data_IF_906168670815
#
_entry.id   IF_906168670815
#
_cell.length_a   1.000
_cell.length_b   1.000
_cell.length_c   1.000
_cell.angle_alpha   90.00
_cell.angle_beta   90.00
_cell.angle_gamma   90.00
#
_symmetry.space_group_name_H-M   'P 1'
#
loop_
_entity.id
_entity.type
_entity.pdbx_description
1 polymer ?
#
# COMPACT_ATOMS: atom_id res chain seq x y z
N UNK A 1 -2.96 -6.38 -39.84
CA UNK A 1 -3.15 -7.20 -38.76
C UNK A 1 -2.80 -6.47 -37.73
N UNK A 2 -3.89 -6.23 -36.68
CA UNK A 2 -4.51 -5.06 -36.33
C UNK A 2 -3.44 -6.05 -35.04
N UNK A 3 -2.88 -5.23 -33.72
CA UNK A 3 -2.29 -4.82 -32.75
C UNK A 3 -3.43 -4.96 -31.44
N UNK A 4 -3.54 -5.82 -30.49
CA UNK A 4 -4.41 -5.12 -29.35
C UNK A 4 -3.81 -4.34 -28.36
N UNK A 5 -4.59 -3.01 -28.47
CA UNK A 5 -4.27 -1.98 -27.16
C UNK A 5 -4.82 -2.58 -26.28
N UNK A 6 -3.60 -2.58 -24.87
CA UNK A 6 -3.92 -2.77 -23.55
C UNK A 6 -4.37 -1.90 -22.72
N UNK A 7 -5.62 -1.73 -22.16
CA UNK A 7 -6.87 -1.00 -21.67
C UNK A 7 -6.85 -1.21 -19.69
N UNK A 8 -5.56 -0.50 -19.28
CA UNK A 8 -5.56 -0.68 -17.90
C UNK A 8 -5.64 0.72 -17.58
N UNK A 9 -6.42 1.85 -17.93
CA UNK A 9 -6.30 2.82 -17.61
C UNK A 9 -7.61 3.54 -17.12
N UNK A 10 -8.76 2.90 -17.29
CA UNK A 10 -10.32 3.00 -16.99
C UNK A 10 -10.57 2.62 -15.37
N UNK A 11 -10.32 1.90 -15.06
CA UNK A 11 -10.85 1.61 -13.55
C UNK A 11 -10.01 1.92 -12.57
N UNK A 12 -9.02 2.79 -12.47
CA UNK A 12 -8.53 3.65 -11.79
C UNK A 12 -8.97 5.12 -11.61
N UNK A 13 -8.97 5.13 -12.56
CA UNK A 13 -10.01 6.41 -13.12
C UNK A 13 -11.17 6.92 -12.20
N UNK A 14 -12.03 5.87 -12.51
CA UNK A 14 -13.71 5.77 -11.56
C UNK A 14 -14.05 5.80 -10.40
N UNK A 15 -12.66 5.26 -9.27
CA UNK A 15 -13.00 5.30 -8.45
C UNK A 15 -12.03 6.49 -7.69
N UNK A 16 -11.54 7.23 -8.81
CA UNK A 16 -11.19 8.24 -7.93
C UNK A 16 -12.19 9.84 -7.92
N UNK A 17 -12.57 9.59 -9.27
CA UNK A 17 -13.83 10.47 -9.48
C UNK A 17 -15.16 10.27 -8.21
N UNK A 18 -15.29 8.88 -8.08
CA UNK A 18 -16.19 8.47 -6.79
C UNK A 18 -15.93 9.52 -5.70
N UNK A 19 -14.36 9.41 -5.05
CA UNK A 19 -14.34 9.95 -4.07
C UNK A 19 -13.92 11.22 -4.22
N UNK A 20 -13.84 12.07 -5.08
CA UNK A 20 -14.23 13.94 -5.29
C UNK A 20 -15.44 13.99 -4.85
N UNK A 21 -16.56 13.18 -5.10
CA UNK A 21 -17.48 13.64 -5.09
C UNK A 21 -17.75 12.93 -3.19
N UNK A 22 -17.45 12.48 -2.69
CA UNK A 22 -17.80 12.14 -1.10
C UNK A 22 -17.09 13.16 -0.69
N UNK A 23 -15.96 13.64 -0.61
CA UNK A 23 -14.77 14.63 -0.28
C UNK A 23 -15.65 16.27 -0.20
N UNK A 24 -16.39 16.04 -1.04
CA UNK A 24 -17.16 17.44 -1.07
C UNK A 24 -18.30 17.94 0.16
N UNK A 25 -18.75 16.77 0.71
CA UNK A 25 -19.69 16.75 1.64
C UNK A 25 -19.25 16.43 3.27
N UNK A 26 -17.59 16.38 2.94
CA UNK A 26 -17.70 16.62 4.42
C UNK A 26 -16.93 18.07 4.67
N UNK A 27 -17.68 18.48 5.68
CA UNK A 27 -17.08 20.43 5.82
C UNK A 27 -16.57 19.84 7.32
N UNK A 28 -15.32 20.83 7.51
CA UNK A 28 -14.72 21.17 8.45
C UNK A 28 -15.33 21.60 9.61
N UNK A 29 -14.76 21.12 11.16
CA UNK A 29 -14.52 22.16 12.30
C UNK A 29 -12.96 22.22 12.22
N UNK A 30 -13.02 23.39 12.61
CA UNK A 30 -11.62 24.07 12.95
C UNK A 30 -10.92 24.01 14.22
N UNK A 31 -10.15 24.18 14.63
CA UNK A 31 -9.11 24.45 15.79
C UNK A 31 -7.82 23.65 16.65
N UNK A 32 -6.85 24.40 16.65
CA UNK A 32 -6.02 25.04 17.49
C UNK A 32 -4.62 24.78 17.77
N UNK A 33 -3.65 25.55 18.14
CA UNK A 33 -2.29 25.66 18.31
C UNK A 33 -2.11 25.06 19.70
N UNK A 34 -1.48 24.20 19.82
CA UNK A 34 -0.30 24.75 20.52
C UNK A 34 0.98 23.40 20.30
N UNK A 35 2.21 24.44 21.06
CA UNK A 35 3.35 23.90 21.48
C UNK A 35 4.25 22.72 21.19
N UNK A 36 5.84 22.96 21.06
CA UNK A 36 6.82 22.61 20.55
C UNK A 36 7.56 22.19 21.65
N UNK A 37 7.76 20.65 21.96
CA UNK A 37 8.58 20.28 22.99
C UNK A 37 9.82 19.85 21.94
N UNK A 38 11.18 19.93 21.70
CA UNK A 38 12.23 19.30 21.72
C UNK A 38 12.66 18.50 22.38
N UNK A 39 12.77 17.42 22.57
CA UNK A 39 13.97 16.21 23.44
C UNK A 39 15.29 15.13 22.07
N UNK A 40 16.32 15.53 22.32
CA UNK A 40 17.29 14.09 21.62
C UNK A 40 16.83 13.09 22.40
N UNK A 41 17.02 12.12 22.81
CA UNK A 41 17.59 10.89 23.24
C UNK A 41 18.25 9.54 22.18
N UNK A 42 19.86 9.75 22.25
CA UNK A 42 20.60 9.16 22.19
C UNK A 42 20.18 8.09 22.78
N UNK A 43 21.13 6.86 22.20
CA UNK A 43 21.05 5.57 22.60
C UNK A 43 20.56 5.16 24.05
N UNK A 44 19.95 4.05 24.15
CA UNK A 44 19.57 2.56 24.44
C UNK A 44 19.98 1.69 23.89
N UNK A 45 20.41 0.82 23.44
CA UNK A 45 20.44 -0.75 23.06
C UNK A 45 19.94 -1.18 23.77
N UNK A 46 18.76 -1.62 24.27
CA UNK A 46 17.93 -3.04 25.06
C UNK A 46 17.97 -4.07 23.88
N UNK A 47 18.36 -5.04 24.15
CA UNK A 47 17.79 -6.60 23.41
C UNK A 47 16.13 -6.64 23.50
N UNK A 48 15.49 -7.41 22.33
CA UNK A 48 14.23 -7.28 22.12
C UNK A 48 14.26 -8.67 23.17
N UNK A 49 12.94 -8.64 23.74
CA UNK A 49 12.72 -9.76 24.65
C UNK A 49 12.36 -10.81 23.73
N UNK A 50 12.96 -11.89 23.98
CA UNK A 50 12.48 -13.04 22.85
C UNK A 50 10.99 -13.44 22.77
N UNK A 51 10.16 -13.27 21.99
CA UNK A 51 8.63 -13.68 21.58
C UNK A 51 9.16 -15.47 21.48
N UNK A 52 8.64 -15.75 22.53
CA UNK A 52 8.68 -17.49 22.66
C UNK A 52 7.83 -17.87 21.45
N UNK A 53 8.09 -18.38 20.71
CA UNK A 53 7.39 -18.69 19.58
C UNK A 53 7.22 -20.13 20.11
N UNK A 54 5.45 -20.32 20.29
CA UNK A 54 5.01 -21.24 21.22
C UNK A 54 4.60 -22.03 19.52
N UNK A 55 5.45 -23.31 20.09
CA UNK A 55 5.18 -24.92 18.88
C UNK A 55 3.35 -24.88 18.48
N UNK A 56 3.35 -25.29 17.23
CA UNK A 56 1.94 -25.19 16.66
C UNK A 56 1.68 -26.99 17.94
N UNK A 57 0.40 -26.33 18.33
CA UNK A 57 -0.05 -27.28 19.17
C UNK A 57 -0.78 -28.33 18.41
N UNK A 58 -0.44 -29.32 18.30
CA UNK A 58 -1.49 -30.55 18.04
C UNK A 58 -2.28 -30.79 18.01
N UNK A 59 -3.40 -30.80 17.11
CA UNK A 59 -5.15 -30.95 17.13
C UNK A 59 -5.17 -31.95 18.04
N UNK A 60 -5.26 -32.11 18.94
CA UNK A 60 -5.95 -33.34 20.59
C UNK A 60 -7.54 -32.75 20.22
N UNK A 61 -8.25 -33.80 19.63
CA UNK A 61 -9.72 -34.34 19.50
C UNK A 61 -10.75 -33.55 20.19
N UNK A 62 -11.58 -33.90 19.27
CA UNK A 62 -13.07 -33.47 19.75
C UNK A 62 -13.99 -31.88 20.21
N UNK A 63 -13.84 -30.96 18.98
CA UNK A 63 -15.34 -30.10 18.71
C UNK A 63 -16.22 -30.48 17.77
N UNK A 64 -16.98 -30.15 17.28
CA UNK A 64 -17.60 -30.88 16.42
C UNK A 64 -16.86 -29.59 14.99
N UNK A 65 -16.44 -30.01 14.25
CA UNK A 65 -15.75 -29.51 12.83
C UNK A 65 -16.98 -28.67 12.00
N UNK A 66 -17.93 -28.54 12.36
CA UNK A 66 -19.01 -27.83 11.51
C UNK A 66 -20.28 -27.36 12.51
N UNK A 67 -20.09 -25.74 12.70
CA UNK A 67 -21.17 -25.40 13.50
C UNK A 67 -22.13 -25.00 12.80
N UNK A 68 -23.44 -24.58 13.26
CA UNK A 68 -24.65 -23.90 12.36
C UNK A 68 -24.37 -22.87 11.15
N UNK A 69 -25.56 -23.20 10.36
CA UNK A 69 -25.28 -22.13 9.96
C UNK A 69 -25.84 -20.50 10.62
N UNK A 70 -24.92 -19.80 9.95
CA UNK A 70 -25.78 -18.12 11.14
C UNK A 70 -26.91 -17.69 10.18
N UNK A 71 -27.53 -18.16 9.03
CA UNK A 71 -28.76 -18.24 8.64
C UNK A 71 -29.99 -18.91 9.17
N UNK A 72 -29.94 -19.84 10.21
CA UNK A 72 -30.35 -20.65 10.83
C UNK A 72 -30.68 -20.78 12.42
N UNK A 73 -30.34 -19.61 12.65
CA UNK A 73 -29.82 -18.94 14.53
C UNK A 73 -30.44 -17.75 14.50
N UNK A 74 -31.70 -17.68 15.56
CA UNK A 74 -32.08 -16.58 15.89
C UNK A 74 -31.55 -15.63 16.20
N UNK A 75 -31.43 -14.48 15.97
CA UNK A 75 -30.91 -12.98 16.11
C UNK A 75 -29.84 -12.62 17.36
N UNK A 76 -30.83 -13.10 18.61
CA UNK A 76 -29.84 -13.23 19.89
C UNK A 76 -28.76 -13.90 20.15
N UNK A 77 -28.28 -15.19 19.28
CA UNK A 77 -27.61 -15.99 19.39
C UNK A 77 -26.52 -16.13 17.97
N UNK A 78 -26.60 -14.97 16.89
CA UNK A 78 -26.19 -14.62 16.12
C UNK A 78 -24.40 -13.99 15.98
N UNK A 79 -24.48 -13.00 17.04
CA UNK A 79 -23.50 -12.60 17.61
C UNK A 79 -22.66 -13.69 18.12
N UNK A 80 -22.96 -14.21 18.84
CA UNK A 80 -21.97 -15.19 19.71
C UNK A 80 -21.40 -16.60 18.53
N UNK A 81 -22.45 -16.95 18.17
CA UNK A 81 -22.19 -18.10 17.13
C UNK A 81 -20.85 -17.01 15.44
N UNK A 82 -21.19 -15.78 15.53
CA UNK A 82 -19.95 -14.90 14.53
C UNK A 82 -18.61 -15.59 15.22
N UNK A 83 -18.65 -14.80 16.40
CA UNK A 83 -17.56 -13.96 17.26
C UNK A 83 -16.95 -16.29 17.18
N UNK A 84 -17.72 -17.19 17.69
CA UNK A 84 -17.39 -18.69 17.40
C UNK A 84 -16.90 -18.75 16.31
N UNK A 85 -16.83 -18.63 15.07
CA UNK A 85 -16.68 -19.24 13.71
C UNK A 85 -15.67 -17.80 13.47
N UNK A 86 -15.44 -16.55 13.94
CA UNK A 86 -13.96 -16.04 13.76
C UNK A 86 -12.98 -16.56 14.38
N UNK A 87 -13.07 -17.08 15.62
CA UNK A 87 -11.94 -18.22 16.49
C UNK A 87 -12.27 -19.40 16.03
N UNK A 88 -12.67 -20.00 15.08
CA UNK A 88 -12.49 -20.85 14.58
C UNK A 88 -11.35 -20.84 13.05
N UNK A 89 -11.77 -19.79 12.60
CA UNK A 89 -11.23 -18.96 11.50
C UNK A 89 -9.71 -18.71 12.05
N UNK A 90 -9.30 -18.52 12.92
CA UNK A 90 -7.99 -18.09 13.38
C UNK A 90 -6.71 -19.50 13.46
N UNK A 91 -7.54 -20.45 12.84
CA UNK A 91 -6.45 -22.01 13.08
C UNK A 91 -6.30 -21.80 11.76
N UNK A 92 -4.86 -21.66 11.89
CA UNK A 92 -3.76 -21.34 10.37
C UNK A 92 -3.76 -22.78 9.73
N UNK A 93 -3.49 -23.13 8.85
CA UNK A 93 -3.23 -24.76 7.95
C UNK A 93 -2.10 -24.46 7.02
N UNK A 94 -1.30 -25.22 7.19
CA UNK A 94 -0.39 -25.26 5.90
C UNK A 94 -0.18 -25.82 4.15
N UNK A 95 -0.13 -25.10 3.35
CA UNK A 95 -0.60 -24.87 2.39
C UNK A 95 0.59 -25.46 1.28
N UNK A 96 1.77 -25.83 2.04
CA UNK A 96 2.93 -26.24 1.52
C UNK A 96 3.26 -27.82 0.82
N UNK A 97 2.18 -28.19 1.68
CA UNK A 97 1.55 -29.89 1.18
C UNK A 97 -0.13 -29.56 1.38
N UNK A 98 -0.46 -29.80 -0.39
CA UNK A 98 -1.75 -29.90 -0.22
C UNK A 98 -2.54 -30.80 0.30
N UNK A 99 -2.23 -31.79 0.04
CA UNK A 99 -2.88 -32.74 0.63
C UNK A 99 -3.07 -33.37 2.48
N UNK A 100 -1.99 -32.71 3.06
CA UNK A 100 -2.91 -32.14 4.68
C UNK A 100 -3.97 -31.84 4.84
N UNK A 101 -4.58 -31.78 5.36
CA UNK A 101 -5.75 -31.21 6.13
C UNK A 101 -6.96 -30.78 5.28
N UNK A 102 -6.60 -31.65 4.04
CA UNK A 102 -7.97 -31.02 2.91
C UNK A 102 -9.37 -30.70 4.07
N UNK A 103 -9.80 -31.68 4.69
CA UNK A 103 -11.13 -31.53 5.24
C UNK A 103 -11.01 -30.02 6.11
N UNK A 104 -10.24 -29.95 7.18
CA UNK A 104 -9.83 -28.64 7.84
C UNK A 104 -9.91 -27.70 6.73
N UNK A 105 -9.31 -27.46 5.52
CA UNK A 105 -9.12 -26.73 4.79
C UNK A 105 -10.08 -25.97 4.17
N UNK A 106 -10.67 -27.24 4.17
CA UNK A 106 -12.34 -26.90 3.35
C UNK A 106 -13.18 -26.62 4.24
N UNK A 107 -13.29 -26.67 5.55
CA UNK A 107 -14.07 -25.98 6.37
C UNK A 107 -13.52 -24.72 6.87
N UNK A 108 -12.60 -24.35 7.03
CA UNK A 108 -12.46 -23.02 6.82
C UNK A 108 -12.59 -22.30 5.78
N UNK A 109 -12.70 -22.69 4.89
CA UNK A 109 -12.54 -21.95 3.44
C UNK A 109 -14.30 -21.93 3.14
N UNK A 110 -15.14 -22.57 3.70
CA UNK A 110 -16.39 -22.39 3.97
C UNK A 110 -17.08 -21.86 4.89
N UNK A 111 -16.71 -21.52 6.05
CA UNK A 111 -16.84 -21.05 7.62
C UNK A 111 -16.75 -19.31 6.96
N UNK A 112 -15.61 -18.79 6.34
CA UNK A 112 -15.04 -17.74 5.58
C UNK A 112 -15.72 -17.61 4.91
N UNK A 113 -16.43 -18.17 4.15
CA UNK A 113 -17.42 -17.34 3.13
C UNK A 113 -18.04 -17.28 3.72
N UNK A 114 -19.01 -17.96 4.22
CA UNK A 114 -20.38 -18.26 5.46
C UNK A 114 -20.03 -16.76 5.99
N UNK A 115 -19.38 -16.11 6.87
CA UNK A 115 -18.99 -14.75 7.96
C UNK A 115 -18.92 -13.61 6.61
N UNK A 116 -18.06 -14.05 5.21
CA UNK A 116 -17.78 -12.94 4.13
C UNK A 116 -18.97 -12.16 3.81
N UNK A 117 -20.41 -13.76 3.65
CA UNK A 117 -21.64 -13.88 2.98
C UNK A 117 -22.84 -13.05 3.77
N UNK A 118 -21.89 -13.32 5.36
CA UNK A 118 -23.09 -12.56 6.32
C UNK A 118 -22.73 -11.41 6.74
N UNK A 119 -21.37 -10.40 5.74
CA UNK A 119 -21.06 -9.37 5.99
C UNK A 119 -22.00 -8.32 4.51
N UNK A 120 -22.77 -8.53 4.30
CA UNK A 120 -23.93 -7.34 3.59
C UNK A 120 -24.29 -6.26 4.19
N UNK A 121 -23.99 -4.98 3.12
CA UNK A 121 -24.47 -3.93 3.66
C UNK A 121 -25.99 -3.79 4.14
N UNK A 122 -26.33 -3.42 5.44
CA UNK A 122 -27.40 -2.88 5.83
C UNK A 122 -28.71 -4.06 6.57
N UNK A 123 -27.94 -5.13 7.04
CA UNK A 123 -28.58 -6.74 7.54
C UNK A 123 -28.11 -6.56 8.81
N UNK A 124 -26.47 -6.31 9.62
CA UNK A 124 -26.51 -6.38 10.57
C UNK A 124 -25.07 -4.92 11.06
N UNK A 125 -25.74 -4.62 12.02
CA UNK A 125 -24.73 -3.51 12.95
C UNK A 125 -23.57 -4.08 13.23
N UNK A 126 -22.36 -4.01 13.37
CA UNK A 126 -20.87 -4.73 14.20
C UNK A 126 -21.39 -3.59 15.59
N UNK A 127 -21.45 -4.64 16.51
CA UNK A 127 -21.27 -4.71 17.64
C UNK A 127 -19.28 -4.41 18.50
N UNK A 128 -19.73 -3.33 19.59
CA UNK A 128 -18.08 -3.16 19.97
C UNK A 128 -17.31 -4.69 20.19
N UNK A 129 -18.13 -5.73 20.77
CA UNK A 129 -17.15 -6.79 21.09
C UNK A 129 -16.57 -7.31 19.75
N UNK A 130 -17.17 -6.99 18.83
CA UNK A 130 -17.08 -8.15 17.33
C UNK A 130 -15.66 -7.41 17.09
N UNK A 131 -14.96 -5.81 17.00
CA UNK A 131 -14.26 -5.69 16.20
C UNK A 131 -12.81 -6.71 16.91
N UNK A 132 -12.57 -6.24 18.17
CA UNK A 132 -11.03 -7.34 18.70
C UNK A 132 -11.13 -8.32 18.02
N UNK A 133 -12.23 -9.43 18.22
CA UNK A 133 -12.33 -10.51 17.11
C UNK A 133 -11.99 -10.62 15.81
N UNK A 134 -12.25 -9.48 15.00
CA UNK A 134 -12.23 -9.75 13.71
C UNK A 134 -10.81 -9.16 13.20
N UNK A 135 -10.09 -8.58 14.47
CA UNK A 135 -9.32 -7.78 13.98
C UNK A 135 -7.70 -8.59 14.48
N UNK A 136 -8.04 -9.98 15.62
CA UNK A 136 -7.23 -11.02 16.21
C UNK A 136 -7.76 -12.21 14.85
N UNK A 137 -8.70 -12.36 14.30
CA UNK A 137 -8.83 -13.23 13.13
C UNK A 137 -8.05 -12.59 11.73
N UNK A 138 -8.10 -11.66 11.68
CA UNK A 138 -7.10 -10.80 10.44
C UNK A 138 -5.60 -10.81 10.50
N UNK A 139 -5.26 -10.49 11.91
CA UNK A 139 -4.24 -10.39 12.03
C UNK A 139 -3.29 -12.18 12.10
N UNK A 140 -3.86 -13.06 13.16
CA UNK A 140 -3.64 -14.70 12.70
C UNK A 140 -3.52 -15.18 11.57
N UNK A 141 -3.94 -14.53 10.31
CA UNK A 141 -3.58 -15.05 9.21
C UNK A 141 -2.82 -14.18 8.25
N UNK A 142 -2.87 -12.85 8.24
CA UNK A 142 -1.91 -12.00 7.49
C UNK A 142 -0.69 -11.92 8.01
N UNK A 143 -0.41 -11.60 9.14
CA UNK A 143 0.90 -11.65 9.63
C UNK A 143 1.66 -12.70 10.23
N UNK A 144 2.43 -12.89 9.07
CA UNK A 144 3.31 -14.19 8.86
C UNK A 144 4.82 -13.40 8.25
N UNK A 145 5.82 -14.26 8.55
CA UNK A 145 7.30 -14.01 7.59
C UNK A 145 7.38 -14.34 6.76
N UNK A 146 7.24 -13.14 5.67
CA UNK A 146 7.45 -13.94 4.30
C UNK A 146 8.11 -14.63 3.79
N UNK A 147 8.46 -15.78 2.70
CA UNK A 147 9.24 -16.58 2.39
C UNK A 147 10.65 -15.74 2.17
N UNK A 148 11.78 -16.30 2.60
CA UNK A 148 12.94 -15.83 2.13
C UNK A 148 13.11 -15.25 0.57
N UNK A 149 14.00 -14.33 0.33
CA UNK A 149 14.41 -14.40 -1.18
C UNK A 149 15.14 -15.55 -1.35
N UNK A 150 14.86 -16.65 -2.16
CA UNK A 150 15.62 -17.24 -2.93
C UNK A 150 16.77 -17.14 -4.03
N UNK A 151 16.46 -15.94 -4.31
CA UNK A 151 17.55 -16.11 -5.56
C UNK A 151 18.05 -14.46 -5.88
N UNK A 152 19.36 -14.43 -5.59
CA UNK A 152 19.91 -13.11 -5.44
C UNK A 152 20.25 -12.42 -6.42
N UNK A 153 20.42 -13.18 -8.10
CA UNK A 153 19.79 -13.00 -9.50
C UNK A 153 18.65 -12.35 -9.65
N UNK A 154 17.96 -12.43 -8.96
CA UNK A 154 16.41 -12.62 -9.47
C UNK A 154 16.29 -11.16 -9.91
N UNK A 155 15.79 -10.96 -11.52
CA UNK A 155 15.19 -9.90 -12.25
C UNK A 155 13.94 -9.49 -11.82
N UNK A 156 13.40 -8.52 -11.19
CA UNK A 156 12.34 -8.36 -10.83
C UNK A 156 11.32 -7.79 -12.12
N UNK A 157 12.14 -7.61 -13.09
CA UNK A 157 11.33 -7.34 -14.30
C UNK A 157 11.13 -8.60 -15.72
N UNK A 158 12.14 -9.84 -15.27
CA UNK A 158 12.08 -10.55 -16.16
C UNK A 158 11.69 -12.39 -15.25
N UNK A 159 11.66 -12.83 -14.29
CA UNK A 159 11.67 -13.29 -13.68
C UNK A 159 9.71 -13.43 -13.12
N UNK A 160 9.35 -14.47 -13.06
CA UNK A 160 8.10 -14.70 -12.31
C UNK A 160 7.52 -14.63 -10.96
N UNK A 161 6.45 -13.64 -10.49
CA UNK A 161 6.23 -13.76 -9.09
C UNK A 161 6.36 -15.07 -8.52
N UNK A 162 7.15 -15.41 -7.30
CA UNK A 162 6.21 -16.11 -6.72
C UNK A 162 4.37 -16.34 -6.15
N UNK A 163 3.87 -16.95 -6.31
CA UNK A 163 2.39 -17.21 -5.90
C UNK A 163 2.40 -17.42 -4.17
N UNK A 164 1.47 -16.81 -3.28
CA UNK A 164 1.36 -17.80 -2.15
C UNK A 164 0.46 -18.80 -2.25
N UNK A 165 1.06 -20.18 -1.38
CA UNK A 165 0.35 -21.46 -1.55
C UNK A 165 -1.33 -21.14 -0.84
N UNK A 166 -1.16 -20.51 -0.08
CA UNK A 166 -2.10 -20.04 1.18
C UNK A 166 -3.41 -19.16 0.44
N UNK A 167 -3.23 -18.44 -0.48
CA UNK A 167 -4.09 -17.72 -1.43
C UNK A 167 -5.61 -18.02 -1.26
N UNK A 168 -5.91 -19.32 -1.45
CA UNK A 168 -7.78 -19.66 -0.81
C UNK A 168 -8.09 -19.39 0.33
N UNK A 169 -7.33 -19.45 1.22
CA UNK A 169 -7.86 -18.84 2.57
C UNK A 169 -7.77 -17.31 2.67
N UNK A 170 -6.32 -16.70 2.44
CA UNK A 170 -6.07 -15.29 2.26
C UNK A 170 -6.88 -14.74 1.62
N UNK A 171 -7.70 -14.80 0.31
CA UNK A 171 -8.18 -13.96 -0.13
C UNK A 171 -9.36 -14.25 -0.01
N UNK A 172 -9.78 -15.05 1.07
CA UNK A 172 -11.40 -14.38 1.71
C UNK A 172 -11.07 -13.51 2.74
N UNK A 173 -10.22 -13.64 3.49
CA UNK A 173 -9.43 -12.61 5.14
C UNK A 173 -9.26 -11.84 4.43
N UNK A 174 -8.90 -11.42 2.99
CA UNK A 174 -8.53 -9.84 2.48
C UNK A 174 -9.84 -9.33 2.13
N UNK A 175 -10.65 -10.29 1.28
CA UNK A 175 -12.21 -9.54 0.96
C UNK A 175 -13.11 -9.31 2.29
N UNK A 176 -12.63 -10.42 3.20
CA UNK A 176 -13.86 -9.93 4.81
C UNK A 176 -13.35 -8.81 5.09
N UNK A 177 -11.81 -8.43 5.60
CA UNK A 177 -11.13 -7.64 6.41
C UNK A 177 -11.50 -5.83 4.54
N UNK A 178 -11.82 -6.01 3.94
CA UNK A 178 -12.07 -5.25 2.78
C UNK A 178 -13.42 -4.22 3.14
N UNK A 179 -14.57 -5.73 2.97
CA UNK A 179 -15.64 -5.23 3.03
C UNK A 179 -16.24 -4.52 4.64
N UNK A 180 -15.23 -5.53 5.91
CA UNK A 180 -15.46 -4.98 7.34
C UNK A 180 -15.48 -3.67 7.06
N UNK A 181 -14.38 -2.87 6.76
CA UNK A 181 -13.71 -1.52 6.33
C UNK A 181 -14.31 -0.39 5.70
N UNK A 182 -15.10 -0.89 4.46
CA UNK A 182 -15.47 -0.17 3.91
C UNK A 182 -17.36 -0.10 3.92
N UNK A 183 -18.11 -1.06 4.62
CA UNK A 183 -19.43 -1.11 5.58
C UNK A 183 -19.52 0.16 6.05
N UNK A 184 -20.88 0.77 5.52
CA UNK A 184 -21.26 1.99 6.35
C UNK A 184 -21.71 1.60 7.60
N UNK A 185 -21.40 0.34 8.04
CA UNK A 185 -21.61 0.35 9.49
C UNK A 185 -20.67 0.16 10.57
N UNK A 186 -19.94 0.65 10.23
CA UNK A 186 -17.96 0.28 10.20
C UNK A 186 -18.24 1.97 11.47
N UNK A 187 -17.67 1.53 12.43
CA UNK A 187 -17.56 2.82 13.50
C UNK A 187 -15.93 2.69 13.79
N UNK A 188 -15.36 3.92 13.36
CA UNK A 188 -13.88 4.23 13.46
C UNK A 188 -13.59 4.74 15.09
N UNK A 189 -14.23 4.91 15.56
CA UNK A 189 -14.27 5.01 17.38
C UNK A 189 -13.93 3.72 17.85
N UNK A 190 -14.49 2.72 17.66
CA UNK A 190 -14.38 1.14 17.82
C UNK A 190 -12.78 0.58 17.08
N UNK A 191 -13.10 1.07 15.88
CA UNK A 191 -11.71 0.68 15.30
C UNK A 191 -10.29 1.18 15.65
N UNK A 192 -10.12 1.81 16.48
CA UNK A 192 -8.86 2.75 16.31
C UNK A 192 -8.32 2.07 18.23
N UNK A 193 -9.47 1.57 18.56
CA UNK A 193 -8.90 0.56 19.54
C UNK A 193 -8.21 -0.49 19.29
N UNK A 194 -8.18 -1.03 18.27
CA UNK A 194 -7.61 -2.34 17.68
C UNK A 194 -6.79 -2.17 16.16
N UNK A 195 -7.02 -1.20 16.00
CA UNK A 195 -6.52 -0.89 15.20
C UNK A 195 -5.20 0.02 15.17
N UNK A 196 -3.89 -0.28 15.46
CA UNK A 196 -2.89 0.84 16.70
C UNK A 196 -1.85 0.63 15.33
N UNK A 197 -1.07 1.11 15.85
CA UNK A 197 0.92 1.37 14.58
C UNK A 197 1.15 0.20 14.58
N UNK A 198 1.11 -0.41 15.80
CA UNK A 198 1.65 -1.94 15.61
C UNK A 198 1.21 -2.77 14.53
N UNK A 199 -0.60 -2.98 14.77
CA UNK A 199 -0.98 -3.26 13.50
C UNK A 199 -0.50 -2.62 11.91
N UNK A 200 -0.57 -1.43 11.79
CA UNK A 200 -0.21 -0.86 10.62
C UNK A 200 1.03 -1.10 10.43
N UNK A 201 2.48 -1.39 11.14
CA UNK A 201 3.57 -1.70 10.52
C UNK A 201 3.73 -2.63 10.16
N UNK A 202 2.83 -4.26 10.68
CA UNK A 202 2.53 -5.55 10.28
C UNK A 202 2.05 -5.46 8.94
N UNK A 203 1.03 -4.76 8.85
CA UNK A 203 0.27 -4.41 7.43
C UNK A 203 1.46 -3.76 6.33
N UNK A 204 2.47 -2.69 6.86
CA UNK A 204 3.06 -1.83 6.04
C UNK A 204 4.03 -3.30 5.37
N UNK A 205 4.83 -4.31 6.32
CA UNK A 205 5.53 -5.09 6.08
C UNK A 205 5.79 -5.90 5.32
N UNK A 206 3.66 -6.27 5.08
CA UNK A 206 2.97 -7.72 4.01
C UNK A 206 3.56 -6.68 2.36
N UNK A 207 3.59 -5.85 2.14
CA UNK A 207 3.67 -4.71 1.21
C UNK A 207 4.99 -5.32 0.42
N UNK A 208 5.80 -6.30 0.68
CA UNK A 208 7.15 -7.17 -0.10
C UNK A 208 6.70 -8.36 -0.36
N UNK A 209 5.48 -8.53 0.28
CA UNK A 209 5.16 -9.90 -0.72
C UNK A 209 5.09 -10.14 -2.29
N UNK A 210 5.74 -10.91 -3.04
CA UNK A 210 5.90 -11.20 -4.29
C UNK A 210 4.32 -11.29 -5.22
N UNK A 211 3.90 -12.36 -4.02
CA UNK A 211 2.37 -12.24 -4.98
C UNK A 211 1.92 -10.72 -5.07
N UNK A 212 1.87 -9.84 -6.09
CA UNK A 212 0.67 -8.73 -6.85
C UNK A 212 -0.59 -9.04 -6.23
N UNK A 213 -1.16 -9.84 -6.38
CA UNK A 213 -2.76 -10.16 -6.06
C UNK A 213 -2.87 -9.50 -4.32
N UNK A 214 -1.99 -10.23 -3.64
CA UNK A 214 -1.81 -9.54 -2.20
C UNK A 214 -0.92 -8.18 -1.75
N UNK A 215 -0.58 -7.76 -2.97
CA UNK A 215 0.15 -6.45 -2.90
C UNK A 215 -1.51 -5.19 -3.59
N UNK A 216 -2.61 -5.77 -4.37
CA UNK A 216 -3.07 -4.78 -4.67
C UNK A 216 -4.62 -5.00 -3.47
N UNK A 217 -4.73 -5.86 -2.90
CA UNK A 217 -5.76 -6.05 -1.71
C UNK A 217 -4.94 -4.93 -0.41
N UNK A 218 -3.59 -5.01 -0.21
CA UNK A 218 -3.15 -4.08 0.72
C UNK A 218 -3.11 -2.86 0.04
N UNK A 219 -2.69 -2.25 -0.65
CA UNK A 219 -2.63 -1.34 -1.25
C UNK A 219 -4.10 -0.57 -0.85
N UNK A 220 -5.25 -1.29 -1.33
CA UNK A 220 -6.66 -1.22 -0.84
C UNK A 220 -6.97 -0.83 0.22
N UNK A 221 -6.50 -1.62 1.22
CA UNK A 221 -6.99 -1.88 2.95
C UNK A 221 -6.18 -0.31 3.31
N UNK A 222 -4.79 -0.72 3.10
CA UNK A 222 -4.25 0.32 3.37
C UNK A 222 -4.68 1.85 3.35
N UNK A 223 -5.27 2.28 2.31
CA UNK A 223 -5.64 3.80 1.76
C UNK A 223 -7.01 4.01 2.79
N UNK A 224 -8.03 2.92 2.62
CA UNK A 224 -8.85 2.84 3.43
C UNK A 224 -8.50 3.12 5.05
N UNK A 225 -7.63 2.95 5.38
CA UNK A 225 -7.36 2.87 6.91
C UNK A 225 -6.83 4.44 7.31
N UNK A 226 -5.76 4.64 5.73
CA UNK A 226 -5.40 6.03 6.03
C UNK A 226 -6.96 7.42 5.66
N UNK A 227 -7.51 7.19 5.02
CA UNK A 227 -8.95 7.08 5.26
C UNK A 227 -10.09 7.69 6.21
N UNK A 228 -9.93 6.53 7.29
CA UNK A 228 -11.00 6.76 8.56
C UNK A 228 -10.35 7.13 9.40
N UNK A 229 -8.74 6.61 9.69
CA UNK A 229 -7.88 7.06 10.55
C UNK A 229 -7.17 8.27 10.98
N UNK A 230 -7.65 9.11 11.13
CA UNK A 230 -6.97 10.88 11.22
C UNK A 230 -6.05 10.73 11.87
N UNK A 231 -5.80 9.97 13.09
CA UNK A 231 -4.64 9.63 13.93
C UNK A 231 -3.41 8.96 13.64
N UNK A 232 -3.76 7.77 12.54
CA UNK A 232 -2.93 7.01 12.16
C UNK A 232 -1.93 7.67 10.92
N UNK A 233 -2.44 8.73 10.45
CA UNK A 233 -1.53 9.42 9.00
C UNK A 233 -0.61 9.83 8.94
N UNK A 234 -0.37 10.23 9.95
CA UNK A 234 1.49 10.91 10.60
C UNK A 234 2.30 9.60 10.75
N UNK A 235 1.82 8.80 11.16
CA UNK A 235 2.30 7.58 11.72
C UNK A 235 3.10 6.76 10.06
N UNK A 236 1.68 6.45 9.51
CA UNK A 236 1.83 5.79 7.87
C UNK A 236 2.79 6.74 7.05
N UNK A 237 2.76 7.63 6.94
CA UNK A 237 3.81 8.55 6.06
C UNK A 237 4.74 8.76 6.50
N UNK A 238 5.07 8.50 7.74
CA UNK A 238 6.77 8.30 8.12
C UNK A 238 7.29 6.74 8.28
N UNK A 239 6.33 6.12 8.47
CA UNK A 239 7.05 4.43 7.60
C UNK A 239 6.72 4.23 6.24
N UNK A 240 6.19 4.90 5.71
CA UNK A 240 6.28 4.75 4.02
C UNK A 240 7.70 5.63 3.86
N UNK A 241 7.84 6.66 4.08
CA UNK A 241 8.97 6.84 4.08
C UNK A 241 10.46 6.16 4.60
N UNK A 242 10.70 5.68 5.81
CA UNK A 242 11.07 4.77 5.79
C UNK A 242 11.68 3.44 5.35
N UNK A 243 10.80 3.15 5.08
CA UNK A 243 10.51 2.19 4.00
C UNK A 243 11.26 2.47 2.56
N UNK A 244 11.01 3.84 1.84
CA UNK A 244 11.56 4.41 1.26
C UNK A 244 12.89 4.62 0.72
N UNK A 245 13.03 4.94 2.16
CA UNK A 245 14.41 5.36 2.41
C UNK A 245 15.43 4.39 2.64
N UNK A 246 15.17 3.02 3.52
CA UNK A 246 15.80 1.52 3.04
C UNK A 246 15.83 1.27 1.81
N UNK A 247 14.73 1.35 1.06
CA UNK A 247 14.96 0.70 -0.33
C UNK A 247 15.57 1.37 -1.04
N UNK A 248 16.14 2.62 -1.28
CA UNK A 248 17.33 3.72 -1.96
C UNK A 248 18.42 3.67 -1.57
N UNK A 249 18.94 3.68 0.33
CA UNK A 249 20.40 3.46 0.34
C UNK A 249 21.11 2.29 1.18
N UNK A 250 20.07 1.15 1.37
CA UNK A 250 20.64 0.27 1.66
C UNK A 250 20.03 -1.15 1.04
N UNK A 251 18.45 -1.38 0.47
CA UNK A 251 18.14 -2.69 0.27
C UNK A 251 18.28 -2.80 -1.43
N UNK A 252 17.76 -1.86 -1.80
CA UNK A 252 17.32 -2.21 -3.00
C UNK A 252 16.82 -2.77 -3.53
N UNK A 253 15.68 -3.64 -2.98
CA UNK A 253 15.05 -4.89 -2.71
C UNK A 253 13.71 -4.26 -1.95
N UNK A 254 12.11 -3.73 -2.44
CA UNK A 254 11.02 -3.82 -1.64
C UNK A 254 10.50 -3.85 -2.95
N UNK A 255 9.36 -4.93 -3.16
CA UNK A 255 8.29 -5.39 -4.17
C UNK A 255 7.16 -4.37 -4.18
N UNK A 256 6.98 -3.34 -3.16
CA UNK A 256 5.37 -2.57 -3.16
C UNK A 256 5.64 -1.57 -3.51
N UNK A 257 6.62 -0.75 -4.13
CA UNK A 257 7.63 0.41 -4.31
C UNK A 257 6.31 1.41 -5.06
N UNK A 258 5.45 0.47 -6.35
CA UNK A 258 4.66 1.21 -6.95
C UNK A 258 3.34 1.19 -6.40
N UNK A 259 2.90 0.33 -5.24
CA UNK A 259 1.72 0.47 -4.49
C UNK A 259 1.62 1.41 -3.44
N UNK A 260 2.88 1.25 -2.75
CA UNK A 260 2.88 2.17 -1.66
C UNK A 260 3.05 3.97 -2.15
N UNK A 261 3.33 3.81 -3.33
CA UNK A 261 3.06 5.85 -4.64
C UNK A 261 1.62 5.92 -4.84
N UNK A 262 0.89 4.67 -5.32
CA UNK A 262 -0.33 4.47 -5.91
C UNK A 262 -1.03 5.48 -5.09
N UNK A 263 -0.59 5.45 -3.21
CA UNK A 263 -1.58 6.04 -2.24
C UNK A 263 -1.47 7.22 -1.89
N UNK A 264 0.24 7.07 -1.97
CA UNK A 264 1.05 8.56 -1.97
C UNK A 264 -0.04 9.36 -2.77
N UNK A 265 0.34 8.94 -4.06
CA UNK A 265 -0.62 9.98 -5.04
C UNK A 265 -1.73 10.44 -5.18
N UNK A 266 -2.24 9.13 -4.13
CA UNK A 266 -3.97 10.14 -4.01
C UNK A 266 -4.02 10.83 -2.76
N UNK A 267 -2.53 11.07 -1.31
CA UNK A 267 -2.58 11.95 -0.23
C UNK A 267 -2.09 12.87 -0.65
N UNK A 268 -1.35 13.00 -2.05
CA UNK A 268 -0.81 14.62 -2.23
C UNK A 268 -2.02 15.16 -2.97
N UNK A 269 -2.46 14.53 -3.73
CA UNK A 269 -3.34 15.21 -3.96
C UNK A 269 -4.61 15.86 -2.81
N UNK A 270 -4.33 14.89 -1.88
CA UNK A 270 -5.22 15.46 -1.09
C UNK A 270 -4.39 16.67 0.11
N UNK A 271 -3.43 17.22 -0.55
CA UNK A 271 -2.79 18.23 0.66
C UNK A 271 -3.71 19.76 0.50
N UNK A 272 -3.45 19.89 1.46
CA UNK A 272 -3.66 21.42 1.74
C UNK A 272 -2.78 22.21 1.27
N UNK A 273 -3.41 23.81 0.95
CA UNK A 273 -2.14 24.67 0.47
C UNK A 273 -1.96 25.74 1.55
N UNK A 274 -0.82 25.98 1.96
CA UNK A 274 0.50 26.25 1.25
C UNK A 274 0.85 24.42 1.87
N UNK A 275 1.79 23.70 1.17
CA UNK A 275 2.62 22.81 1.45
C UNK A 275 3.37 22.96 2.74
N UNK A 276 3.03 21.63 3.25
CA UNK A 276 3.81 22.10 4.84
C UNK A 276 5.65 21.21 4.50
N UNK A 277 6.35 22.02 4.92
CA UNK A 277 7.86 21.73 4.95
C UNK A 277 8.17 20.13 5.10
N UNK A 278 7.44 19.40 5.61
CA UNK A 278 7.73 17.59 5.81
C UNK A 278 7.13 17.18 4.11
N UNK A 279 6.40 17.88 3.78
CA UNK A 279 5.77 16.97 2.75
C UNK A 279 6.71 17.69 1.38
N UNK A 280 7.47 19.12 1.48
CA UNK A 280 8.72 19.64 0.71
C UNK A 280 9.79 18.79 0.72
N UNK A 281 9.72 18.39 2.21
CA UNK A 281 11.36 17.66 2.43
C UNK A 281 11.10 15.83 1.79
N UNK A 282 9.90 15.00 2.00
CA UNK A 282 9.17 14.26 1.08
C UNK A 282 9.73 14.21 -0.53
N UNK A 283 9.20 15.54 -1.11
CA UNK A 283 9.44 15.29 -2.22
C UNK A 283 10.84 15.30 -2.50
N UNK A 284 11.53 16.22 -2.09
CA UNK A 284 13.16 16.27 -2.25
C UNK A 284 14.12 15.37 -1.65
N UNK A 285 13.46 14.98 -0.92
CA UNK A 285 14.79 13.56 0.01
C UNK A 285 14.34 12.20 -0.31
N UNK A 286 12.94 12.19 -1.04
CA UNK A 286 12.20 10.53 -1.05
C UNK A 286 12.30 10.48 -2.49
N UNK A 287 11.10 11.09 -3.00
CA UNK A 287 10.67 11.30 -4.27
C UNK A 287 11.82 11.52 -5.15
N UNK A 288 12.55 12.71 -5.14
CA UNK A 288 13.32 12.87 -6.33
C UNK A 288 14.69 12.10 -6.53
N UNK A 289 15.21 11.19 -5.08
CA UNK A 289 15.98 10.34 -4.92
C UNK A 289 15.56 8.60 -5.55
N UNK A 290 14.29 8.19 -5.95
CA UNK A 290 13.72 6.95 -6.17
C UNK A 290 14.58 6.77 -7.44
N UNK A 291 14.10 8.15 -8.90
CA UNK A 291 14.81 7.60 -9.47
C UNK A 291 16.12 7.38 -10.05
N UNK A 292 16.72 7.04 -9.12
CA UNK A 292 18.51 6.50 -9.27
C UNK A 292 18.30 4.75 -9.11
N UNK A 293 17.55 4.89 -8.52
CA UNK A 293 16.80 3.01 -8.07
C UNK A 293 17.03 2.48 -9.82
N UNK A 294 17.73 1.02 -10.02
CA UNK A 294 17.81 0.34 -10.64
C UNK A 294 16.48 -0.41 -11.58
N UNK A 295 15.58 -0.44 -10.72
CA UNK A 295 14.61 -1.15 -10.59
C UNK A 295 13.06 0.07 -11.32
N UNK A 296 13.64 0.79 -11.71
CA UNK A 296 12.60 2.38 -11.67
C UNK A 296 11.50 1.98 -12.58
N UNK A 297 11.47 1.05 -14.11
CA UNK A 297 10.41 0.90 -14.93
C UNK A 297 9.25 -0.01 -14.07
N UNK A 298 9.33 -0.38 -12.81
CA UNK A 298 8.30 -1.25 -11.98
C UNK A 298 7.27 -0.78 -11.73
N UNK A 299 7.54 0.81 -11.13
CA UNK A 299 6.93 1.85 -10.18
C UNK A 299 7.06 3.41 -10.77
N UNK A 300 7.73 3.84 -11.99
CA UNK A 300 7.82 4.94 -12.70
C UNK A 300 6.86 5.93 -13.18
N UNK A 301 5.56 5.27 -13.54
CA UNK A 301 4.33 6.05 -13.82
C UNK A 301 3.63 6.45 -12.39
N UNK A 302 3.93 5.56 -11.51
CA UNK A 302 3.17 6.08 -10.24
C UNK A 302 4.03 7.11 -9.95
N UNK A 303 5.35 7.08 -9.57
CA UNK A 303 6.55 7.89 -9.19
C UNK A 303 6.28 9.22 -10.33
N UNK A 304 6.31 9.32 -11.26
CA UNK A 304 5.98 10.48 -12.18
C UNK A 304 4.75 11.10 -12.19
N UNK A 305 3.51 10.58 -11.55
CA UNK A 305 2.46 10.67 -11.21
C UNK A 305 2.28 11.66 -9.86
N UNK A 306 2.78 11.02 -8.71
CA UNK A 306 3.49 11.82 -7.76
C UNK A 306 4.38 13.12 -7.95
N UNK A 307 5.33 13.13 -8.84
CA UNK A 307 5.92 14.28 -8.99
C UNK A 307 5.19 15.30 -9.57
N UNK A 308 4.23 15.05 -10.84
CA UNK A 308 3.52 16.30 -11.11
C UNK A 308 2.41 16.42 -10.21
N UNK A 309 1.63 15.80 -9.23
CA UNK A 309 0.89 16.37 -8.32
C UNK A 309 1.24 17.13 -7.31
N UNK A 310 2.66 16.88 -7.55
CA UNK A 310 2.84 18.09 -6.16
C UNK A 310 3.68 19.65 -6.74
N UNK A 311 4.30 19.47 -8.33
CA UNK A 311 3.82 20.56 -9.17
C UNK A 311 3.06 21.81 -9.33
N UNK A 312 1.65 20.80 -9.39
CA UNK A 312 0.27 21.14 -9.61
C UNK A 312 -0.36 21.97 -8.11
N UNK A 313 0.73 21.33 -7.34
CA UNK A 313 0.02 22.08 -6.00
C UNK A 313 0.69 23.46 -5.62
N UNK A 314 2.11 22.93 -5.70
CA UNK A 314 2.90 24.32 -5.72
C UNK A 314 4.15 24.32 -7.23
N UNK A 315 3.83 25.42 -7.97
CA UNK A 315 5.07 25.53 -9.15
C UNK A 315 6.15 26.15 -8.87
N UNK A 316 6.33 26.27 -7.55
CA UNK A 316 7.47 27.03 -7.42
C UNK A 316 8.72 26.08 -7.10
N UNK A 317 7.91 24.80 -6.69
CA UNK A 317 8.89 23.26 -6.36
C UNK A 317 9.54 23.23 -8.07
N UNK A 318 9.05 23.37 -8.99
CA UNK A 318 9.38 22.74 -10.44
C UNK A 318 11.08 22.80 -10.81
N UNK A 319 12.09 24.39 -10.33
CA UNK A 319 13.25 23.71 -10.30
C UNK A 319 14.01 23.10 -9.75
N UNK A 320 13.24 22.87 -8.52
CA UNK A 320 14.31 22.28 -7.77
C UNK A 320 14.04 20.33 -8.14
N UNK A 321 12.53 19.87 -8.56
CA UNK A 321 12.45 18.87 -9.50
C UNK A 321 13.07 18.54 -10.39
N UNK A 322 13.24 19.86 -11.62
CA UNK A 322 13.88 19.22 -12.73
C UNK A 322 15.72 19.35 -12.55
N UNK A 323 16.00 19.95 -11.89
CA UNK A 323 17.08 20.20 -11.65
C UNK A 323 17.64 18.59 -10.55
N UNK A 324 16.78 18.35 -10.13
CA UNK A 324 16.82 16.83 -9.12
C UNK A 324 16.75 15.84 -10.28
N UNK A 325 16.24 15.67 -10.96
CA UNK A 325 16.10 14.55 -12.33
C UNK A 325 17.50 14.69 -12.96
N UNK A 326 17.86 15.93 -13.30
CA UNK A 326 19.15 16.16 -14.29
C UNK A 326 20.22 15.76 -13.35
N UNK A 327 20.20 15.74 -12.41
CA UNK A 327 21.04 15.50 -11.31
C UNK A 327 21.30 13.72 -11.35
N UNK A 328 20.42 12.94 -11.50
CA UNK A 328 20.27 11.75 -11.63
C UNK A 328 20.06 11.03 -12.62
N UNK A 329 20.15 11.72 -14.43
CA UNK A 329 20.11 11.63 -15.53
C UNK A 329 20.45 10.32 -15.82
N UNK A 330 20.17 9.38 -16.35
CA UNK A 330 20.92 8.02 -16.64
C UNK A 330 22.11 7.90 -18.09
N UNK A 331 22.86 7.37 -17.94
CA UNK A 331 24.36 7.39 -18.60
C UNK A 331 24.26 6.00 -18.78
N UNK A 332 23.64 5.06 -18.61
CA UNK A 332 24.22 3.89 -18.84
C UNK A 332 23.09 2.80 -19.18
N UNK A 333 21.62 3.55 -18.95
CA UNK A 333 20.43 2.87 -19.75
C UNK A 333 19.38 3.43 -20.38
N UNK A 334 19.89 3.16 -21.39
CA UNK A 334 19.15 3.77 -22.62
C UNK A 334 17.50 3.86 -22.19
N UNK A 335 16.94 2.37 -21.97
CA UNK A 335 15.14 2.75 -21.39
C UNK A 335 14.96 3.50 -20.19
N UNK A 336 15.22 3.62 -19.12
CA UNK A 336 15.50 4.44 -18.05
C UNK A 336 15.86 6.27 -18.80
N UNK A 337 16.25 6.31 -19.71
CA UNK A 337 16.59 7.71 -20.50
C UNK A 337 14.90 8.16 -21.27
N UNK A 338 14.48 7.13 -22.09
CA UNK A 338 13.34 7.27 -22.27
C UNK A 338 12.50 7.48 -21.65
N UNK A 339 11.79 7.07 -20.16
CA UNK A 339 11.37 7.32 -19.30
C UNK A 339 11.87 8.66 -18.59
N UNK A 340 12.59 9.24 -18.17
CA UNK A 340 13.10 10.06 -17.34
C UNK A 340 12.53 11.77 -19.12
N UNK A 341 12.75 11.16 -20.17
CA UNK A 341 12.28 12.06 -21.41
C UNK A 341 10.78 12.28 -21.04
N UNK A 342 10.07 11.22 -20.89
CA UNK A 342 8.82 11.25 -20.80
C UNK A 342 8.15 12.11 -19.39
N UNK A 343 8.58 11.65 -18.20
CA UNK A 343 8.85 12.72 -16.92
C UNK A 343 8.75 13.93 -17.57
N UNK A 344 9.58 14.25 -18.01
CA UNK A 344 10.33 15.42 -18.47
C UNK A 344 8.94 16.09 -18.81
N UNK A 345 8.60 15.42 -20.13
CA UNK A 345 7.21 16.08 -21.21
C UNK A 345 6.22 16.34 -20.25
N UNK A 346 5.73 15.20 -19.80
CA UNK A 346 4.62 15.38 -18.15
C UNK A 346 4.63 17.11 -17.44
N UNK A 347 5.81 16.80 -17.13
CA UNK A 347 6.14 18.33 -16.28
C UNK A 347 6.17 19.73 -16.58
N UNK A 348 6.50 19.36 -18.15
CA UNK A 348 6.81 20.40 -19.30
C UNK A 348 5.52 20.76 -19.22
N UNK A 349 4.09 19.92 -19.17
CA UNK A 349 2.59 20.16 -19.87
C UNK A 349 2.00 21.23 -19.03
N UNK A 350 2.77 21.11 -17.86
CA UNK A 350 2.06 21.66 -16.19
C UNK A 350 2.80 23.12 -15.60
N UNK A 351 4.01 23.55 -16.52
CA UNK A 351 4.66 24.16 -15.93
C UNK A 351 4.41 25.79 -16.04
N UNK A 352 4.60 26.29 -15.27
CA UNK A 352 4.60 27.78 -15.11
C UNK A 352 6.04 28.46 -15.88
N UNK A 353 5.59 29.24 -17.33
CA UNK A 353 6.42 30.16 -17.79
C UNK A 353 7.60 30.76 -16.92
N UNK A 354 7.43 31.25 -15.99
CA UNK A 354 8.39 32.02 -14.79
C UNK A 354 9.37 31.06 -14.64
N UNK A 355 8.86 29.90 -14.24
CA UNK A 355 9.52 28.72 -13.57
C UNK A 355 10.54 28.13 -15.08
N UNK A 356 10.08 27.54 -15.71
CA UNK A 356 10.40 27.53 -17.24
C UNK A 356 11.82 28.50 -18.00
N UNK A 357 11.95 29.54 -17.17
CA UNK A 357 12.95 30.10 -17.99
C UNK A 357 13.71 30.32 -17.23
N UNK A 358 14.16 29.72 -15.41
CA UNK A 358 14.92 29.34 -14.22
C UNK A 358 15.58 27.79 -15.06
N UNK A 359 15.14 27.12 -15.61
CA UNK A 359 15.21 25.29 -15.94
C UNK A 359 16.04 25.37 -17.10
N UNK A 360 15.52 26.24 -18.63
CA UNK A 360 15.82 26.15 -19.64
C UNK A 360 16.88 25.55 -20.28
N UNK A 361 18.01 26.84 -19.78
CA UNK A 361 19.16 26.52 -20.33
C UNK A 361 19.56 24.75 -20.12
N UNK A 362 19.68 24.48 -18.71
CA UNK A 362 20.24 23.10 -18.20
C UNK A 362 19.21 21.73 -19.42
N UNK A 363 18.26 22.50 -19.30
CA UNK A 363 17.28 21.50 -19.54
C UNK A 363 17.49 21.18 -21.54
N UNK A 364 17.66 22.60 -21.99
CA UNK A 364 18.11 22.11 -23.58
C UNK A 364 19.21 21.27 -23.46
N UNK A 365 20.33 21.51 -23.10
CA UNK A 365 21.56 21.05 -22.99
C UNK A 365 21.55 19.56 -22.93
N UNK A 366 20.75 19.27 -21.95
CA UNK A 366 20.17 17.65 -21.68
C UNK A 366 20.08 17.13 -23.04
N UNK A 367 18.45 18.00 -23.40
CA UNK A 367 17.99 17.60 -24.80
C UNK A 367 18.76 17.26 -25.47
N UNK A 368 19.41 18.47 -25.96
CA UNK A 368 20.33 18.19 -27.25
C UNK A 368 21.69 17.23 -27.25
N UNK A 369 21.66 16.55 -26.48
CA UNK A 369 22.81 15.31 -25.99
C UNK A 369 21.83 13.94 -26.34
N UNK A 370 20.16 13.75 -25.89
CA UNK A 370 19.37 12.87 -26.43
C UNK A 370 19.31 12.82 -27.73
N UNK A 371 18.55 13.94 -27.90
CA UNK A 371 18.75 14.11 -29.52
C UNK A 371 20.05 13.35 -30.27
N UNK A 372 20.99 13.67 -30.03
CA UNK A 372 22.42 13.05 -30.71
C UNK A 372 22.87 11.97 -30.38
N UNK A 373 21.78 11.05 -29.36
CA UNK A 373 22.11 9.94 -28.87
C UNK A 373 22.48 8.66 -30.23
N UNK A 374 23.06 8.04 -30.33
CA UNK A 374 23.43 6.67 -30.74
C UNK A 374 21.84 5.69 -30.53
N UNK A 375 21.40 6.04 -29.81
CA UNK A 375 20.37 4.77 -29.48
C UNK A 375 18.96 5.80 -29.54
N UNK A 376 18.45 4.75 -30.80
CA UNK A 376 17.29 5.07 -31.52
C UNK A 376 16.01 5.72 -30.80
N UNK A 377 15.63 4.19 -29.83
CA UNK A 377 14.51 5.19 -29.07
C UNK A 377 14.65 6.02 -27.84
N UNK A 378 16.03 6.64 -27.62
CA UNK A 378 16.36 8.12 -26.83
C UNK A 378 16.40 9.39 -28.21
N UNK A 379 16.92 8.99 -29.19
CA UNK A 379 16.65 10.02 -30.54
C UNK A 379 15.00 10.54 -30.54
N UNK A 380 14.56 9.44 -30.92
CA UNK A 380 13.15 9.52 -31.41
C UNK A 380 12.13 10.33 -29.99
N UNK A 381 12.51 9.83 -29.18
CA UNK A 381 11.65 10.28 -27.97
C UNK A 381 11.54 11.58 -27.71
#
# INVERSE_FOLDING_TARGET
>A
MSSPEISYTKNSHNYILNWLQDTKNAETPAVGQSLIETSSVVSVLVQPPSIVVQSPVSPTTSSPLTMPSLIDVPSTEQEELFIRKLRQCCVVFDFSDAALDIKGKEVKRATLTEILDHITPGKNAFTEAMYPEIIRMVACNLFRTLPPIENIDFDPEEDDPTFEASWPHLKLVYDFFLRFLESPDFQPVNGKKVIDQKFVLQLLELFDSEDPRERDFLKTILHRIYGKFLGLRAFIRKQINNFFLKFIYETEHFNGVGELLEILGSIINGFALPLKPEHIQFLCKVLIPLHKVRCLSLYHAQLAYCVVQFLEKDPTLTEQVIKGLLKFWPKTCSHKEVMFIGEIEEILDVIDPTQFVKIQEPLFRQIARCVSSPHFQVAER
#
